data_IF_665484827647
#
_entry.id   IF_665484827647
#
_cell.length_a   1.000
_cell.length_b   1.000
_cell.length_c   1.000
_cell.angle_alpha   90.00
_cell.angle_beta   90.00
_cell.angle_gamma   90.00
#
_symmetry.space_group_name_H-M   'P 1'
#
loop_
_entity.id
_entity.type
_entity.pdbx_description
1 polymer ?
#
# COMPACT_ATOMS: atom_id res chain seq x y z
N UNK A 1 -7.94 -3.71 11.27
CA UNK A 1 -6.17 -3.46 11.72
C UNK A 1 -5.48 -4.66 11.31
N UNK A 2 -4.30 -3.84 10.40
CA UNK A 2 -4.18 -4.78 9.41
C UNK A 2 -2.28 -4.47 10.11
N UNK A 3 -1.98 -5.42 10.79
CA UNK A 3 -1.03 -5.91 11.04
C UNK A 3 0.38 -6.03 9.51
N UNK A 4 0.77 -5.25 9.49
CA UNK A 4 2.05 -5.76 8.52
C UNK A 4 2.99 -6.60 8.67
N UNK A 5 3.10 -7.83 8.12
CA UNK A 5 4.25 -8.68 7.92
C UNK A 5 5.12 -8.51 6.97
N UNK A 6 6.36 -8.26 7.05
CA UNK A 6 7.75 -8.15 5.89
C UNK A 6 7.78 -9.90 5.87
N UNK A 7 8.17 -10.41 4.82
CA UNK A 7 8.94 -11.50 4.72
C UNK A 7 10.48 -11.69 5.37
N UNK A 8 10.47 -12.56 5.98
CA UNK A 8 12.19 -13.22 6.39
C UNK A 8 13.00 -11.89 6.25
N UNK A 9 13.55 -11.33 7.38
CA UNK A 9 14.52 -11.76 8.21
C UNK A 9 14.55 -10.95 9.27
N UNK A 10 14.28 -11.53 10.77
CA UNK A 10 13.97 -10.77 11.50
C UNK A 10 15.11 -10.81 12.40
N UNK A 11 15.74 -9.63 12.53
CA UNK A 11 16.30 -9.45 14.19
C UNK A 11 16.16 -8.29 15.26
N UNK A 12 15.24 -8.54 16.25
CA UNK A 12 15.02 -8.31 17.74
C UNK A 12 13.70 -7.90 17.52
N UNK A 13 12.38 -8.36 17.98
CA UNK A 13 11.32 -7.57 18.09
C UNK A 13 10.90 -6.38 17.45
N UNK A 14 10.56 -6.17 16.46
CA UNK A 14 10.08 -4.87 15.61
C UNK A 14 8.66 -4.32 16.51
N UNK A 15 8.65 -3.16 17.07
CA UNK A 15 8.19 -2.75 17.95
C UNK A 15 6.55 -2.45 16.98
N UNK A 16 5.39 -3.00 17.59
CA UNK A 16 4.14 -2.56 16.70
C UNK A 16 3.71 -1.30 16.34
N UNK A 17 4.18 -1.07 15.29
CA UNK A 17 3.97 0.59 14.14
C UNK A 17 2.60 0.69 13.69
N UNK A 18 1.90 1.30 14.48
CA UNK A 18 0.28 2.04 13.87
C UNK A 18 0.57 2.99 12.45
N UNK A 19 0.07 2.53 11.35
CA UNK A 19 0.19 3.60 10.54
C UNK A 19 -1.47 3.95 10.26
N UNK A 20 -2.05 4.99 10.03
CA UNK A 20 -3.31 5.37 10.24
C UNK A 20 -3.51 6.95 9.21
N UNK A 21 -4.87 6.73 8.37
CA UNK A 21 -5.60 7.92 7.62
C UNK A 21 -5.87 8.99 8.49
N UNK A 22 -5.60 10.17 8.24
CA UNK A 22 -5.80 11.62 8.90
C UNK A 22 -6.78 11.23 9.82
N UNK A 23 -7.52 10.62 9.26
CA UNK A 23 -9.25 11.20 10.16
C UNK A 23 -9.23 9.92 11.29
N UNK A 24 -8.10 9.47 11.29
CA UNK A 24 -8.28 8.44 12.76
C UNK A 24 -7.05 9.04 13.37
N UNK A 25 -6.23 10.34 13.48
CA UNK A 25 -5.75 10.69 14.10
C UNK A 25 -6.04 11.80 15.36
N UNK A 26 -6.79 10.79 16.29
CA UNK A 26 -7.51 11.44 17.59
C UNK A 26 -7.05 12.17 18.77
N UNK A 27 -7.25 12.68 19.70
CA UNK A 27 -6.73 13.28 20.74
C UNK A 27 -6.08 12.12 21.60
N UNK A 28 -6.84 11.02 21.42
CA UNK A 28 -7.05 9.70 22.58
C UNK A 28 -6.33 8.98 22.23
N UNK A 29 -5.85 8.76 20.80
CA UNK A 29 -5.26 7.22 20.04
C UNK A 29 -3.80 8.03 20.30
N UNK A 30 -3.32 9.29 20.00
CA UNK A 30 -2.38 9.87 20.20
C UNK A 30 -1.65 9.85 21.91
N UNK A 31 -2.47 9.88 22.59
CA UNK A 31 -2.59 10.18 23.96
C UNK A 31 -2.13 8.83 24.73
N UNK A 32 -3.07 7.67 24.05
CA UNK A 32 -2.59 6.31 24.54
C UNK A 32 -1.17 5.87 23.97
N UNK A 33 -1.17 6.35 22.59
CA UNK A 33 0.11 6.01 22.25
C UNK A 33 1.18 6.58 23.01
N UNK A 34 0.98 7.82 23.11
CA UNK A 34 2.44 8.63 23.73
C UNK A 34 2.65 7.86 25.16
N UNK A 35 1.97 7.13 26.19
CA UNK A 35 1.75 6.49 27.09
C UNK A 35 2.35 5.29 27.11
N UNK A 36 2.58 4.40 26.03
CA UNK A 36 2.81 3.19 25.32
C UNK A 36 4.81 3.14 25.45
N UNK A 37 5.36 2.73 26.03
CA UNK A 37 6.65 2.58 25.86
C UNK A 37 7.51 1.99 24.54
N UNK A 38 6.57 1.22 24.01
CA UNK A 38 6.90 0.18 22.92
C UNK A 38 5.72 0.70 21.95
N UNK A 39 5.25 1.25 21.39
CA UNK A 39 4.23 1.42 20.61
C UNK A 39 5.00 2.73 19.92
N UNK A 40 4.84 2.61 18.67
CA UNK A 40 5.53 4.14 17.65
C UNK A 40 3.99 3.89 16.64
N UNK A 41 3.69 5.41 16.30
CA UNK A 41 3.04 5.84 15.44
C UNK A 41 3.07 6.81 14.26
N UNK A 42 2.46 6.57 13.44
CA UNK A 42 2.90 7.59 12.17
C UNK A 42 1.53 7.57 11.24
N UNK A 43 0.83 9.07 11.38
CA UNK A 43 -0.35 8.38 10.94
C UNK A 43 -0.27 10.20 9.96
N UNK A 44 -1.31 10.49 9.40
CA UNK A 44 -1.96 11.76 8.22
C UNK A 44 -2.39 12.75 9.28
N UNK A 45 -2.33 13.92 9.03
CA UNK A 45 -2.19 14.83 10.01
C UNK A 45 -3.55 16.20 8.43
N UNK A 46 -4.73 16.35 9.08
CA UNK A 46 -5.07 17.32 7.95
C UNK A 46 -4.45 18.65 8.70
N UNK A 47 -4.49 19.00 7.48
CA UNK A 47 -3.76 20.68 7.23
C UNK A 47 -5.27 21.64 7.68
N UNK A 48 -4.20 22.61 8.53
CA UNK A 48 -4.95 23.83 9.46
C UNK A 48 -4.34 25.16 8.94
N UNK A 49 -5.32 26.19 9.05
CA UNK A 49 -3.98 27.79 9.45
C UNK A 49 -2.84 27.79 10.02
N UNK A 50 -3.19 27.21 11.26
CA UNK A 50 -1.48 27.27 11.95
C UNK A 50 -0.46 26.25 11.46
N UNK A 51 -0.51 25.42 10.66
CA UNK A 51 0.48 24.40 10.12
C UNK A 51 0.94 25.04 9.32
N UNK A 52 -0.24 25.63 8.09
CA UNK A 52 0.42 26.36 7.01
C UNK A 52 0.71 27.81 7.41
N UNK A 53 0.96 27.98 8.37
CA UNK A 53 1.77 29.50 8.95
C UNK A 53 2.97 28.95 9.32
N UNK A 54 3.18 28.10 9.83
CA UNK A 54 4.70 26.85 10.13
C UNK A 54 5.34 26.58 9.21
N UNK A 55 4.95 26.07 8.00
CA UNK A 55 5.32 25.68 6.69
C UNK A 55 5.53 26.95 5.89
N UNK A 56 5.04 28.03 6.17
CA UNK A 56 5.29 29.05 5.48
C UNK A 56 6.05 29.24 4.44
N UNK A 57 7.21 29.57 4.98
CA UNK A 57 8.36 29.35 4.32
C UNK A 57 9.31 28.37 3.52
N UNK A 58 8.46 27.33 4.14
CA UNK A 58 9.47 26.24 3.17
C UNK A 58 8.18 26.34 1.48
N UNK A 59 6.75 26.38 1.65
CA UNK A 59 5.60 26.58 0.55
C UNK A 59 6.74 27.58 -0.11
N UNK A 60 6.81 28.81 0.04
CA UNK A 60 7.15 30.14 -0.36
C UNK A 60 8.69 29.60 -1.53
N UNK A 61 9.61 29.02 -0.93
CA UNK A 61 10.68 28.39 -1.12
C UNK A 61 11.01 27.42 -2.67
N UNK A 62 9.96 26.38 -1.87
CA UNK A 62 9.22 25.18 -3.10
C UNK A 62 8.50 26.25 -4.54
N UNK A 63 7.63 27.27 -3.88
CA UNK A 63 6.97 28.23 -4.81
C UNK A 63 8.42 28.14 -5.91
N UNK A 64 8.65 29.56 -5.35
CA UNK A 64 10.36 30.16 -5.91
C UNK A 64 10.38 28.78 -7.06
N UNK A 65 11.39 27.78 -6.17
CA UNK A 65 12.16 26.92 -7.29
C UNK A 65 11.70 26.58 -8.48
N UNK A 66 10.00 26.24 -8.08
CA UNK A 66 9.35 25.51 -9.02
C UNK A 66 8.50 26.70 -10.45
N UNK A 67 8.98 27.89 -9.82
CA UNK A 67 8.60 28.93 -10.91
C UNK A 67 10.01 29.52 -11.56
N UNK A 68 11.10 28.60 -10.98
CA UNK A 68 12.49 29.01 -11.76
C UNK A 68 12.91 27.87 -12.88
N UNK A 69 12.65 26.65 -12.06
CA UNK A 69 13.01 25.32 -13.08
C UNK A 69 11.99 24.82 -13.78
N UNK A 70 10.98 24.98 -13.79
CA UNK A 70 9.96 24.49 -13.72
C UNK A 70 9.97 22.21 -13.92
N UNK A 71 10.78 21.85 -12.96
CA UNK A 71 10.58 20.71 -12.38
C UNK A 71 9.52 20.41 -11.60
N UNK A 72 9.76 18.88 -11.10
CA UNK A 72 9.01 18.74 -10.01
C UNK A 72 10.07 18.99 -8.56
N UNK A 73 9.57 19.67 -7.42
CA UNK A 73 10.07 19.57 -6.26
C UNK A 73 9.47 19.40 -5.43
N UNK A 74 10.53 18.76 -4.70
CA UNK A 74 9.81 18.18 -3.25
C UNK A 74 10.81 18.60 -1.95
N UNK A 75 10.64 18.80 -0.87
CA UNK A 75 10.79 19.33 0.26
C UNK A 75 10.08 18.60 1.40
N UNK A 76 10.96 18.59 2.52
CA UNK A 76 10.74 17.84 3.60
C UNK A 76 11.23 19.09 4.99
N UNK A 77 10.04 19.01 5.93
CA UNK A 77 10.48 19.94 7.12
C UNK A 77 9.82 19.20 8.65
N UNK A 78 10.63 19.43 9.27
CA UNK A 78 9.91 19.23 10.70
C UNK A 78 9.70 20.46 11.46
N UNK A 79 8.83 20.17 12.73
CA UNK A 79 8.53 20.85 13.44
C UNK A 79 7.65 20.18 14.68
N UNK A 80 7.82 20.80 16.31
CA UNK A 80 6.81 20.56 16.96
C UNK A 80 5.69 21.35 17.16
N UNK A 81 4.59 20.23 17.14
CA UNK A 81 2.91 21.06 16.90
C UNK A 81 2.21 20.52 17.78
N UNK A 82 1.19 21.24 18.64
CA UNK A 82 0.17 21.13 19.39
C UNK A 82 -0.92 21.51 18.76
N UNK A 83 -1.97 20.51 18.88
CA UNK A 83 -3.36 20.98 18.63
C UNK A 83 -4.13 21.66 19.89
N UNK A 84 -5.47 22.09 19.56
CA UNK A 84 -5.88 23.12 20.90
C UNK A 84 -6.49 21.91 21.41
N UNK A 85 -6.76 20.52 21.21
CA UNK A 85 -7.23 19.31 21.95
C UNK A 85 -6.46 18.53 22.36
N UNK A 86 -5.31 18.93 22.25
CA UNK A 86 -3.65 17.81 22.29
C UNK A 86 -3.17 18.58 24.06
N UNK A 87 -2.68 17.47 25.04
CA UNK A 87 -2.29 17.69 26.20
C UNK A 87 -0.44 18.00 25.83
N UNK A 88 -0.09 17.43 25.04
CA UNK A 88 1.73 17.85 24.65
C UNK A 88 1.71 17.96 23.33
N UNK A 89 2.96 18.51 22.95
CA UNK A 89 3.32 18.75 21.65
C UNK A 89 3.84 17.30 20.98
N UNK A 90 3.59 17.05 19.79
CA UNK A 90 3.74 16.49 19.00
C UNK A 90 4.78 16.36 17.60
N UNK A 91 6.04 15.74 17.31
CA UNK A 91 6.79 15.63 16.08
C UNK A 91 5.68 15.38 14.84
N UNK A 92 5.62 16.83 14.08
CA UNK A 92 4.86 16.92 12.80
C UNK A 92 5.87 17.13 11.68
N UNK A 93 5.89 16.17 10.95
CA UNK A 93 6.84 16.45 9.55
C UNK A 93 5.91 17.12 8.55
N UNK A 94 5.96 17.90 7.30
CA UNK A 94 5.60 18.38 6.53
C UNK A 94 6.15 18.03 5.19
N UNK A 95 5.41 17.65 4.16
CA UNK A 95 5.75 17.40 2.84
C UNK A 95 4.89 18.48 1.93
N UNK A 96 5.99 19.56 1.40
CA UNK A 96 5.62 20.26 0.46
C UNK A 96 6.21 20.05 -0.95
N UNK A 97 5.56 19.79 -1.89
CA UNK A 97 6.11 19.56 -3.42
C UNK A 97 4.65 19.93 -4.25
N UNK A 98 5.41 20.35 -5.06
CA UNK A 98 5.25 21.30 -6.46
C UNK A 98 5.26 20.67 -7.70
N UNK A 99 4.66 20.28 -8.49
CA UNK A 99 4.26 19.91 -10.07
C UNK A 99 3.52 20.98 -10.67
N UNK A 100 3.42 19.57 -11.70
CA UNK A 100 2.58 20.26 -13.41
C UNK A 100 1.10 20.32 -12.28
N UNK A 101 0.56 19.42 -11.70
CA UNK A 101 -0.59 19.08 -11.11
C UNK A 101 -0.64 20.29 -10.29
N UNK A 102 -0.06 21.18 -9.78
CA UNK A 102 -0.14 21.84 -8.06
C UNK A 102 0.42 22.05 -7.58
N UNK A 103 0.37 23.10 -6.66
CA UNK A 103 1.46 22.71 -4.98
C UNK A 103 0.28 21.56 -4.24
N UNK A 104 1.00 20.59 -3.12
CA UNK A 104 0.42 19.53 -2.57
C UNK A 104 1.08 19.57 -1.47
N UNK A 105 0.44 19.78 -0.18
CA UNK A 105 1.03 20.28 1.33
C UNK A 105 0.50 19.58 1.76
N UNK A 106 1.36 18.29 2.52
CA UNK A 106 0.64 16.97 3.00
C UNK A 106 0.94 16.76 4.73
N UNK A 107 1.03 16.66 5.84
CA UNK A 107 1.29 16.55 7.21
C UNK A 107 1.22 15.34 7.59
N UNK A 108 2.36 14.81 8.51
CA UNK A 108 1.82 13.40 9.32
C UNK A 108 2.64 13.47 10.51
N UNK A 109 1.94 13.49 11.71
CA UNK A 109 2.08 13.06 13.13
C UNK A 109 2.74 12.18 13.63
N UNK A 110 3.77 11.89 14.38
CA UNK A 110 4.53 10.75 14.56
C UNK A 110 5.31 10.60 16.14
N UNK A 111 5.24 10.16 16.55
CA UNK A 111 6.42 9.74 17.82
C UNK A 111 7.84 8.64 17.52
N UNK A 112 8.09 8.73 16.28
CA UNK A 112 9.59 7.98 16.29
C UNK A 112 10.65 9.03 16.26
N UNK A 113 11.73 8.56 16.66
CA UNK A 113 12.99 9.74 16.98
C UNK A 113 13.72 9.68 15.95
N UNK A 114 13.37 8.79 14.65
CA UNK A 114 14.34 8.80 13.36
C UNK A 114 14.75 10.20 12.61
N UNK A 115 15.57 10.92 12.81
CA UNK A 115 16.16 11.99 12.57
C UNK A 115 15.65 12.57 10.77
N UNK A 116 15.25 11.48 10.06
CA UNK A 116 15.53 11.97 8.89
C UNK A 116 13.62 12.00 8.50
N UNK A 117 13.26 13.11 7.99
CA UNK A 117 11.52 13.27 7.98
C UNK A 117 11.34 12.76 6.34
N UNK A 118 11.66 13.01 5.30
CA UNK A 118 12.07 12.65 4.44
C UNK A 118 11.96 10.84 4.31
N UNK A 119 12.50 10.29 4.71
CA UNK A 119 13.17 8.69 5.23
C UNK A 119 11.52 8.37 5.98
N UNK A 120 10.68 8.99 7.05
CA UNK A 120 10.12 8.70 7.44
C UNK A 120 8.52 8.36 7.00
N UNK A 121 8.67 9.72 5.92
CA UNK A 121 7.46 9.87 5.14
C UNK A 121 7.19 9.05 3.94
N UNK A 122 8.65 9.16 3.10
CA UNK A 122 8.90 8.19 2.15
C UNK A 122 8.80 6.64 2.36
N UNK A 123 9.39 6.38 3.34
CA UNK A 123 9.64 4.66 3.59
C UNK A 123 8.84 4.10 4.43
N UNK A 124 8.07 4.74 5.48
CA UNK A 124 7.00 4.35 6.88
C UNK A 124 5.84 4.68 6.12
N UNK A 125 5.60 6.12 5.88
CA UNK A 125 4.25 6.43 6.07
C UNK A 125 3.85 5.95 4.53
N UNK A 126 4.50 6.36 3.31
CA UNK A 126 4.00 5.92 2.28
C UNK A 126 3.53 4.27 1.84
N UNK A 127 4.11 3.49 2.53
CA UNK A 127 3.78 2.00 2.94
C UNK A 127 2.13 1.98 3.10
N UNK A 128 1.53 2.97 4.24
CA UNK A 128 0.42 2.83 4.17
C UNK A 128 -0.75 2.55 2.88
N UNK A 129 -0.13 3.08 1.80
CA UNK A 129 -0.57 2.83 0.74
C UNK A 129 -0.82 1.49 0.02
N UNK A 130 -0.13 0.64 0.44
CA UNK A 130 0.07 -0.89 -0.15
C UNK A 130 -0.93 -1.43 0.40
N UNK A 131 -1.22 -1.20 1.41
CA UNK A 131 -2.71 -1.71 1.86
C UNK A 131 -4.22 -1.54 0.71
N UNK A 132 -3.87 -0.45 0.99
CA UNK A 132 -5.02 0.40 -0.05
C UNK A 132 -5.04 -0.61 -1.49
N UNK A 133 -3.66 -0.41 -1.78
CA UNK A 133 -3.73 -1.24 -2.80
C UNK A 133 -4.04 -2.59 -3.22
N UNK A 134 -3.63 -3.30 -2.23
CA UNK A 134 -4.09 -4.91 -2.00
C UNK A 134 -5.53 -5.02 -1.74
N UNK A 135 -6.10 -3.97 -1.01
CA UNK A 135 -7.80 -4.04 -0.97
C UNK A 135 -8.63 -3.55 -2.01
N UNK A 136 -7.64 -3.24 -3.06
CA UNK A 136 -7.94 -2.34 -4.41
C UNK A 136 -8.22 -3.65 -5.37
N UNK A 137 -7.17 -4.26 -5.01
CA UNK A 137 -7.18 -5.60 -6.25
C UNK A 137 -7.57 -6.72 -5.48
N UNK A 138 -7.77 -6.88 -4.47
CA UNK A 138 -8.83 -7.72 -3.97
C UNK A 138 -10.00 -7.71 -4.23
N UNK A 139 -10.83 -6.37 -4.54
CA UNK A 139 -11.91 -5.89 -4.75
C UNK A 139 -11.86 -6.61 -6.37
N UNK A 140 -11.28 -5.78 -6.91
CA UNK A 140 -11.41 -5.63 -8.48
C UNK A 140 -10.54 -7.32 -9.51
N UNK A 141 -9.70 -7.81 -8.70
CA UNK A 141 -9.37 -9.14 -8.87
C UNK A 141 -9.73 -10.28 -8.88
N UNK A 142 -10.16 -10.06 -7.83
CA UNK A 142 -10.72 -11.53 -7.34
C UNK A 142 -12.38 -11.09 -6.29
N UNK A 143 -13.37 -9.98 -6.77
CA UNK A 143 -14.32 -9.42 -6.61
C UNK A 143 -14.74 -10.09 -5.02
N UNK A 144 -14.06 -9.62 -3.83
CA UNK A 144 -14.05 -9.62 -2.69
C UNK A 144 -15.02 -8.77 -2.33
N UNK A 145 -15.68 -7.78 -3.26
CA UNK A 145 -16.98 -6.68 -2.45
C UNK A 145 -18.22 -6.99 -2.89
N UNK A 146 -18.41 -8.76 -3.64
CA UNK A 146 -19.34 -9.32 -4.23
C UNK A 146 -19.86 -9.88 -2.99
N UNK A 147 -21.02 -9.44 -2.03
CA UNK A 147 -21.25 -9.45 -0.84
C UNK A 147 -22.90 -9.87 -1.76
N UNK A 148 -23.70 -11.33 -1.92
CA UNK A 148 -25.24 -10.96 -2.79
C UNK A 148 -25.84 -12.09 -2.06
N UNK A 149 -25.02 -12.54 -0.62
CA UNK A 149 -25.88 -13.59 0.19
C UNK A 149 -26.77 -12.74 0.78
N UNK A 150 -27.94 -13.27 1.72
CA UNK A 150 -28.47 -12.37 2.64
C UNK A 150 -28.09 -12.83 4.30
N UNK A 151 -27.11 -13.59 4.34
CA UNK A 151 -27.00 -14.44 5.74
C UNK A 151 -25.37 -13.48 5.61
N UNK A 152 -25.15 -13.31 6.66
CA UNK A 152 -23.68 -12.60 6.97
C UNK A 152 -22.29 -13.77 6.81
N UNK A 153 -22.57 -14.77 7.53
CA UNK A 153 -22.19 -16.47 7.83
C UNK A 153 -21.71 -16.60 5.88
N UNK A 154 -22.69 -16.71 4.80
CA UNK A 154 -22.23 -17.02 3.47
C UNK A 154 -21.74 -15.59 2.90
N UNK A 155 -21.69 -14.27 3.35
CA UNK A 155 -20.88 -13.76 2.72
C UNK A 155 -19.69 -13.67 3.38
N UNK A 156 -19.46 -14.00 4.43
CA UNK A 156 -18.12 -13.94 5.49
C UNK A 156 -17.18 -15.52 4.67
N UNK A 157 -18.07 -16.33 4.86
CA UNK A 157 -17.32 -17.79 3.29
C UNK A 157 -16.52 -17.01 2.27
N UNK A 158 -17.76 -16.29 1.11
CA UNK A 158 -17.08 -15.94 0.26
C UNK A 158 -16.00 -14.98 0.42
N UNK A 159 -15.87 -14.25 0.90
CA UNK A 159 -14.76 -13.36 1.20
C UNK A 159 -13.20 -14.45 1.67
N UNK A 160 -13.71 -15.17 2.52
CA UNK A 160 -12.09 -15.96 2.82
C UNK A 160 -12.59 -16.74 1.51
N UNK A 161 -13.17 -17.27 0.77
CA UNK A 161 -12.67 -17.68 -0.60
C UNK A 161 -11.87 -16.72 -1.59
N UNK A 162 -12.40 -15.60 -2.13
CA UNK A 162 -12.04 -14.36 -2.66
C UNK A 162 -10.54 -14.59 -1.96
N UNK A 163 -9.97 -14.11 -0.29
CA UNK A 163 -8.83 -13.94 -0.12
C UNK A 163 -7.73 -15.11 0.03
N UNK A 164 -8.21 -16.41 -0.31
CA UNK A 164 -7.96 -17.72 -0.65
C UNK A 164 -7.88 -17.89 -2.24
N UNK A 165 -8.11 -16.84 -3.14
CA UNK A 165 -7.87 -17.07 -4.32
C UNK A 165 -6.83 -16.00 -4.61
N UNK A 166 -7.11 -14.90 -4.17
CA UNK A 166 -5.53 -13.64 -4.21
C UNK A 166 -4.66 -13.36 -3.94
N UNK A 167 -4.20 -14.93 -2.50
CA UNK A 167 -3.07 -15.51 -1.85
C UNK A 167 -2.53 -16.44 -3.00
N UNK A 168 -3.22 -17.48 -3.89
CA UNK A 168 -2.88 -17.41 -4.65
C UNK A 168 -2.37 -17.12 -5.89
N UNK A 169 -3.04 -16.06 -6.79
CA UNK A 169 -3.55 -15.40 -7.24
C UNK A 169 -0.99 -14.92 -7.60
N UNK A 170 -1.35 -14.20 -6.17
CA UNK A 170 -0.04 -13.37 -5.14
C UNK A 170 1.26 -14.73 -5.57
N UNK A 171 0.93 -15.53 -5.30
CA UNK A 171 1.73 -16.84 -5.09
C UNK A 171 2.31 -17.10 -6.74
N UNK A 172 1.41 -17.41 -7.52
CA UNK A 172 1.48 -17.59 -9.00
C UNK A 172 2.53 -16.00 -9.45
N UNK A 173 2.17 -15.17 -9.25
CA UNK A 173 2.70 -13.95 -9.59
C UNK A 173 4.36 -13.88 -9.19
N UNK A 174 4.39 -14.58 -7.89
CA UNK A 174 6.32 -13.75 -7.08
C UNK A 174 6.74 -14.73 -7.94
N UNK A 175 6.22 -16.41 -8.05
CA UNK A 175 7.29 -17.68 -7.93
C UNK A 175 7.25 -17.85 -9.69
N UNK A 176 6.16 -18.02 -10.17
CA UNK A 176 6.11 -18.37 -11.51
C UNK A 176 6.04 -17.42 -12.56
N UNK A 177 5.96 -15.86 -12.12
CA UNK A 177 5.98 -14.66 -13.27
C UNK A 177 7.11 -14.20 -12.85
N UNK A 178 8.00 -14.49 -11.99
CA UNK A 178 8.95 -13.67 -11.41
C UNK A 178 10.15 -13.00 -12.76
N UNK A 179 10.16 -13.66 -13.30
CA UNK A 179 11.11 -13.39 -14.65
C UNK A 179 10.28 -12.60 -15.79
N UNK A 180 9.13 -12.66 -15.57
CA UNK A 180 8.09 -12.08 -16.87
C UNK A 180 7.98 -10.78 -16.69
N UNK A 181 7.69 -10.30 -17.73
CA UNK A 181 6.86 -8.98 -17.88
C UNK A 181 5.45 -8.64 -17.09
N UNK A 182 4.76 -9.59 -16.69
CA UNK A 182 3.69 -9.78 -15.69
C UNK A 182 4.32 -9.72 -14.14
N UNK A 183 5.48 -9.68 -13.88
CA UNK A 183 6.10 -9.53 -12.12
C UNK A 183 5.27 -8.49 -11.45
N UNK A 184 5.08 -7.39 -12.52
CA UNK A 184 4.27 -5.96 -11.61
C UNK A 184 3.08 -5.75 -12.33
N UNK A 185 2.81 -6.67 -13.16
CA UNK A 185 1.23 -6.58 -13.73
C UNK A 185 -0.15 -6.65 -12.36
N UNK A 186 -1.41 -6.15 -12.32
CA UNK A 186 -2.43 -6.22 -11.92
C UNK A 186 -2.89 -7.70 -11.63
N UNK A 187 -3.90 -7.47 -10.77
CA UNK A 187 -4.47 -9.20 -10.78
C UNK A 187 -5.63 -9.34 -11.55
N UNK A 188 -5.82 -8.16 -12.08
CA UNK A 188 -6.91 -8.26 -13.50
C UNK A 188 -5.69 -8.71 -14.97
N UNK A 189 -5.25 -8.17 -14.98
CA UNK A 189 -4.47 -8.08 -15.90
C UNK A 189 -3.90 -9.97 -16.22
N UNK A 190 -3.63 -10.26 -14.72
CA UNK A 190 -3.38 -11.55 -14.63
C UNK A 190 -4.43 -12.85 -14.83
N UNK A 191 -5.49 -12.12 -14.49
CA UNK A 191 -6.95 -13.10 -15.02
C UNK A 191 -7.11 -12.80 -16.15
N UNK A 192 -7.31 -12.06 -16.76
CA UNK A 192 -7.11 -12.15 -18.12
C UNK A 192 -6.10 -12.41 -19.71
N UNK A 193 -4.89 -12.05 -18.74
CA UNK A 193 -3.40 -12.84 -19.31
C UNK A 193 -3.40 -14.45 -19.76
N UNK A 194 -3.68 -14.93 -18.37
CA UNK A 194 -3.47 -16.02 -17.52
C UNK A 194 -4.81 -17.31 -17.73
N UNK A 195 -5.52 -16.76 -16.83
CA UNK A 195 -6.57 -17.66 -16.05
C UNK A 195 -7.68 -17.54 -17.53
N UNK A 196 -7.96 -16.18 -18.19
CA UNK A 196 -8.99 -16.32 -19.21
C UNK A 196 -8.35 -16.76 -20.69
N UNK A 197 -7.22 -17.57 -20.72
CA UNK A 197 -6.71 -18.03 -21.90
C UNK A 197 -7.38 -19.11 -22.49
N UNK A 198 -8.16 -19.29 -23.65
CA UNK A 198 -8.59 -19.99 -24.61
C UNK A 198 -7.29 -21.54 -24.73
N UNK A 199 -8.01 -22.76 -24.22
CA UNK A 199 -7.10 -23.60 -23.95
C UNK A 199 -7.98 -25.06 -24.44
N UNK A 200 -7.56 -26.09 -25.15
CA UNK A 200 -8.35 -27.09 -25.17
C UNK A 200 -7.86 -28.55 -24.24
N UNK A 201 -9.20 -28.65 -23.92
CA UNK A 201 -8.78 -29.86 -22.56
C UNK A 201 -9.52 -31.39 -23.54
N UNK A 202 -8.43 -32.08 -22.97
CA UNK A 202 -9.14 -33.26 -23.76
C UNK A 202 -8.68 -34.29 -22.20
N UNK A 203 -9.61 -35.08 -21.85
CA UNK A 203 -9.37 -35.77 -21.12
C UNK A 203 -9.08 -37.34 -21.13
N UNK A 204 -8.28 -37.97 -20.82
CA UNK A 204 -8.06 -39.05 -20.95
C UNK A 204 -8.12 -40.24 -19.41
N UNK A 205 -8.05 -41.60 -19.57
CA UNK A 205 -7.89 -42.08 -18.41
C UNK A 205 -7.44 -42.05 -17.33
N UNK A 206 -6.21 -41.91 -17.04
CA UNK A 206 -5.69 -41.33 -16.29
C UNK A 206 -5.15 -39.78 -15.72
N UNK A 207 -5.09 -38.70 -16.60
CA UNK A 207 -5.09 -38.16 -17.30
C UNK A 207 -5.71 -36.64 -17.38
N UNK A 208 -5.71 -35.67 -17.22
CA UNK A 208 -6.66 -34.42 -17.97
C UNK A 208 -5.02 -33.17 -18.84
N UNK A 209 -5.24 -33.39 -20.26
CA UNK A 209 -4.47 -32.90 -20.64
C UNK A 209 -4.69 -31.33 -20.94
N UNK A 210 -4.22 -30.48 -20.65
CA UNK A 210 -4.69 -28.79 -21.27
C UNK A 210 -3.82 -28.42 -22.19
N UNK A 211 -4.02 -27.77 -23.49
CA UNK A 211 -3.27 -27.34 -24.46
C UNK A 211 -3.61 -25.88 -24.45
N UNK A 212 -2.53 -25.34 -24.70
CA UNK A 212 -2.72 -23.98 -24.87
C UNK A 212 -2.76 -23.87 -26.92
N UNK A 213 -3.24 -23.01 -27.41
CA UNK A 213 -3.07 -22.07 -28.62
C UNK A 213 -1.62 -22.47 -28.82
N UNK A 214 -1.35 -22.65 -29.91
CA UNK A 214 0.40 -22.62 -30.43
C UNK A 214 0.99 -21.32 -30.63
N UNK A 215 0.18 -20.76 -30.95
CA UNK A 215 0.45 -18.59 -30.78
C UNK A 215 0.47 -18.39 -30.02
N UNK A 216 -0.18 -18.86 -28.55
CA UNK A 216 -0.33 -18.14 -27.27
C UNK A 216 0.77 -17.57 -26.69
N UNK A 217 1.09 -15.78 -26.71
CA UNK A 217 2.10 -15.22 -26.77
C UNK A 217 3.08 -15.65 -25.65
N UNK A 218 2.09 -16.65 -24.43
CA UNK A 218 2.49 -16.93 -23.56
C UNK A 218 3.17 -17.82 -22.82
N UNK A 219 3.09 -19.00 -23.82
CA UNK A 219 3.08 -20.51 -24.43
C UNK A 219 4.26 -20.89 -22.95
N UNK A 220 5.14 -20.47 -23.87
CA UNK A 220 6.50 -20.63 -23.04
C UNK A 220 6.70 -20.31 -21.64
N UNK A 221 6.10 -19.81 -20.95
CA UNK A 221 6.19 -19.32 -19.77
C UNK A 221 5.32 -20.52 -18.54
N UNK A 222 4.22 -21.02 -19.42
CA UNK A 222 3.00 -21.58 -19.25
C UNK A 222 3.65 -23.15 -19.08
N UNK A 223 4.46 -23.33 -19.98
CA UNK A 223 5.17 -25.18 -20.18
C UNK A 223 6.60 -24.82 -19.65
N UNK A 224 7.17 -24.00 -19.12
CA UNK A 224 8.31 -23.96 -18.06
C UNK A 224 7.96 -24.43 -16.60
N UNK A 225 6.76 -23.56 -16.43
CA UNK A 225 6.14 -23.53 -14.99
C UNK A 225 5.40 -24.79 -14.44
N UNK A 226 4.81 -25.53 -15.25
CA UNK A 226 4.49 -26.66 -15.14
C UNK A 226 5.28 -27.93 -14.97
N UNK A 227 6.30 -28.23 -15.51
CA UNK A 227 7.69 -28.95 -15.62
C UNK A 227 7.88 -29.20 -14.15
N UNK A 228 7.48 -28.21 -13.28
CA UNK A 228 8.24 -28.53 -11.71
C UNK A 228 6.84 -29.17 -10.99
N UNK A 229 6.52 -30.55 -11.46
CA UNK A 229 5.91 -31.33 -10.30
C UNK A 229 6.55 -32.78 -10.38
#
# INVERSE_FOLDING_TARGET
>A
MCVGRTPNNVPLASQPTMTRLAMFCSHEVITWAAQQNKVRFITGLSGNQKLNQLASNLISEVKAEYAKTKKDVRRYQEFQYKASSWTHEERVIVKVEHNVQGLNVRYIVTNFKDRNPRRLYEKKYCKRGDCELYIKEMKNGVYADRMSCHKFSANQFRLYLSALAYILLQDVRHKMLRKSSLKASTLITLRNKIIFSPVKVTEQKTQIRVEFQPKHPKRGWIHWNLKVA
#
